data_IF_571876666817
#
_entry.id   IF_571876666817
#
_cell.length_a   1.000
_cell.length_b   1.000
_cell.length_c   1.000
_cell.angle_alpha   90.00
_cell.angle_beta   90.00
_cell.angle_gamma   90.00
#
_symmetry.space_group_name_H-M   'P 1'
#
loop_
_entity.id
_entity.type
_entity.pdbx_description
1 polymer ?
#
# COMPACT_ATOMS: atom_id res chain seq x y z
N UNK A 1 3.85 -40.81 7.35
CA UNK A 1 3.99 -39.45 7.30
C UNK A 1 3.30 -38.75 7.68
N UNK A 2 3.84 -37.91 8.74
CA UNK A 2 3.67 -37.28 9.83
C UNK A 2 2.44 -36.21 9.54
N UNK A 3 1.18 -35.69 10.25
CA UNK A 3 0.72 -34.66 10.12
C UNK A 3 1.30 -33.58 10.47
N UNK A 4 1.89 -32.06 9.56
CA UNK A 4 2.22 -31.48 10.07
C UNK A 4 1.45 -30.51 10.75
N UNK A 5 -0.11 -30.57 11.02
CA UNK A 5 -1.26 -29.69 11.49
C UNK A 5 -1.43 -30.29 12.57
N UNK A 6 -2.46 -29.58 13.63
CA UNK A 6 -3.00 -29.72 14.59
C UNK A 6 -4.32 -29.83 13.99
N UNK A 7 -5.43 -30.70 14.37
CA UNK A 7 -6.59 -30.30 14.06
C UNK A 7 -7.57 -30.37 15.38
N UNK A 8 -8.19 -29.05 15.89
CA UNK A 8 -8.96 -28.94 16.83
C UNK A 8 -10.11 -29.53 16.90
N UNK A 9 -10.79 -29.52 17.64
CA UNK A 9 -12.04 -30.38 18.30
C UNK A 9 -13.31 -29.28 17.23
N UNK A 10 -14.35 -29.39 16.61
CA UNK A 10 -14.75 -28.88 16.37
C UNK A 10 -15.38 -27.45 17.36
N UNK A 11 -15.14 -26.35 17.12
CA UNK A 11 -15.57 -25.04 17.57
C UNK A 11 -15.79 -24.02 17.07
N UNK A 12 -16.70 -23.43 17.64
CA UNK A 12 -17.73 -21.94 17.24
C UNK A 12 -16.93 -20.70 17.79
N UNK A 13 -16.22 -20.06 16.78
CA UNK A 13 -15.92 -18.82 17.87
C UNK A 13 -16.83 -17.35 16.93
N UNK A 14 -17.38 -16.84 17.43
CA UNK A 14 -18.33 -15.84 17.58
C UNK A 14 -17.25 -14.16 17.86
N UNK A 15 -17.45 -13.50 17.14
CA UNK A 15 -16.71 -12.17 17.32
C UNK A 15 -18.26 -10.67 17.34
N UNK A 16 -17.78 -9.81 18.25
CA UNK A 16 -18.78 -8.89 18.42
C UNK A 16 -18.30 -7.59 18.31
N UNK A 17 -17.89 -6.86 17.26
CA UNK A 17 -17.31 -5.52 17.48
C UNK A 17 -17.96 -4.34 16.81
N UNK A 18 -18.04 -3.15 17.08
CA UNK A 18 -18.44 -2.33 16.18
C UNK A 18 -17.85 -1.12 16.20
N UNK A 19 -18.10 -0.47 14.74
CA UNK A 19 -17.21 0.54 14.24
C UNK A 19 -18.21 1.99 14.25
N UNK A 20 -17.31 2.61 14.01
CA UNK A 20 -17.87 3.95 14.07
C UNK A 20 -17.00 4.30 13.10
N UNK A 21 -18.14 5.75 12.00
CA UNK A 21 -17.12 6.93 10.99
C UNK A 21 -18.07 8.07 11.70
N UNK A 22 -17.21 9.38 11.85
CA UNK A 22 -17.67 10.85 11.98
C UNK A 22 -17.16 11.83 11.06
N UNK A 23 -17.79 12.16 10.03
CA UNK A 23 -16.64 13.16 9.26
C UNK A 23 -17.73 14.57 9.39
N UNK A 24 -17.20 15.55 8.77
CA UNK A 24 -17.44 17.08 8.69
C UNK A 24 -16.47 17.53 7.47
N UNK A 25 -17.45 18.34 6.55
CA UNK A 25 -16.91 18.87 5.59
C UNK A 25 -17.95 19.92 5.15
N UNK A 26 -16.57 21.10 4.95
CA UNK A 26 -17.30 22.44 4.50
C UNK A 26 -16.77 22.98 3.29
N UNK A 27 -17.36 22.99 2.29
CA UNK A 27 -17.09 24.17 0.78
C UNK A 27 -16.66 25.71 1.29
N UNK A 28 -15.57 26.53 0.99
CA UNK A 28 -15.44 27.48 0.89
C UNK A 28 -14.56 27.92 -0.33
N UNK A 29 -15.18 28.59 -1.51
CA UNK A 29 -15.26 28.99 -2.68
C UNK A 29 -14.38 27.42 -3.51
N UNK A 30 -13.73 27.51 -3.95
CA UNK A 30 -13.27 26.18 -4.84
C UNK A 30 -12.10 25.04 -3.87
N UNK A 31 -12.31 25.23 -2.73
CA UNK A 31 -11.42 23.95 -1.38
C UNK A 31 -12.96 23.71 -0.94
N UNK A 32 -12.93 22.39 -0.88
CA UNK A 32 -13.64 21.68 0.64
C UNK A 32 -12.93 21.30 1.34
N UNK A 33 -12.68 21.66 2.53
CA UNK A 33 -12.14 20.88 3.72
C UNK A 33 -13.24 20.31 4.86
N UNK A 34 -12.24 18.74 4.99
CA UNK A 34 -12.71 17.56 5.75
C UNK A 34 -12.14 17.53 6.86
N UNK A 35 -12.74 17.11 7.57
CA UNK A 35 -12.09 16.42 9.46
C UNK A 35 -12.81 14.92 9.37
N UNK A 36 -12.43 13.82 9.40
CA UNK A 36 -12.58 12.43 9.48
C UNK A 36 -12.26 12.07 11.04
N UNK A 37 -13.53 11.34 11.29
CA UNK A 37 -12.73 10.09 12.30
C UNK A 37 -13.61 8.92 12.14
N UNK A 38 -12.08 7.59 12.53
CA UNK A 38 -13.34 6.55 12.44
C UNK A 38 -12.47 5.55 13.24
N UNK A 39 -13.32 4.49 13.51
CA UNK A 39 -12.82 3.23 14.07
C UNK A 39 -13.37 2.28 13.23
N UNK A 40 -12.30 1.27 13.04
CA UNK A 40 -12.49 0.25 12.17
C UNK A 40 -11.93 -1.23 13.46
N UNK A 41 -12.49 -2.22 12.40
CA UNK A 41 -12.30 -3.46 13.35
C UNK A 41 -11.91 -4.59 12.15
N UNK A 42 -11.01 -5.59 12.48
CA UNK A 42 -10.75 -6.41 11.72
C UNK A 42 -10.82 -7.93 12.58
N UNK A 43 -11.63 -9.32 12.66
CA UNK A 43 -12.01 -10.43 13.06
C UNK A 43 -10.55 -11.16 12.53
N UNK A 44 -10.55 -11.95 13.33
CA UNK A 44 -9.15 -13.05 13.27
C UNK A 44 -10.00 -13.80 11.99
N UNK A 45 -8.75 -13.94 11.06
CA UNK A 45 -9.11 -14.66 9.82
C UNK A 45 -9.00 -16.23 10.44
N UNK A 46 -9.81 -17.12 9.67
CA UNK A 46 -10.32 -18.75 9.64
C UNK A 46 -8.57 -19.57 9.68
N UNK A 47 -7.70 -19.02 8.99
CA UNK A 47 -6.17 -19.52 8.99
C UNK A 47 -5.81 -19.10 9.89
N UNK A 48 -5.84 -17.91 10.66
CA UNK A 48 -4.97 -17.05 11.86
C UNK A 48 -5.31 -18.06 13.13
N UNK A 49 -6.69 -18.16 13.18
CA UNK A 49 -7.19 -19.42 13.96
C UNK A 49 -7.22 -20.94 13.84
N UNK A 50 -7.20 -21.57 12.91
CA UNK A 50 -7.42 -22.65 12.58
C UNK A 50 -5.80 -23.30 11.65
N UNK A 51 -5.11 -22.99 11.01
CA UNK A 51 -4.40 -22.98 10.39
C UNK A 51 -2.76 -23.33 11.72
N UNK A 52 -2.70 -24.13 13.03
CA UNK A 52 -2.34 -24.77 13.41
C UNK A 52 -1.03 -26.03 13.27
N UNK A 53 0.20 -25.50 13.50
CA UNK A 53 1.56 -26.43 13.60
C UNK A 53 1.11 -27.24 14.54
N UNK A 54 1.91 -28.32 14.52
CA UNK A 54 1.50 -29.61 14.85
C UNK A 54 1.73 -29.23 16.91
N UNK A 55 1.13 -29.80 17.25
CA UNK A 55 0.95 -29.54 18.51
C UNK A 55 0.75 -28.31 19.38
N UNK A 56 0.04 -26.96 18.26
CA UNK A 56 -0.51 -26.22 18.40
C UNK A 56 -1.95 -26.32 18.74
N UNK A 57 -2.51 -25.64 19.64
CA UNK A 57 -3.88 -25.01 20.07
C UNK A 57 -4.60 -23.95 19.62
N UNK A 58 -5.66 -23.36 19.76
CA UNK A 58 -6.34 -22.64 19.28
C UNK A 58 -5.55 -21.67 20.20
N UNK A 59 -5.19 -20.60 19.41
CA UNK A 59 -4.98 -18.84 20.47
C UNK A 59 -6.66 -17.79 20.86
N UNK A 60 -6.38 -17.29 21.49
CA UNK A 60 -7.23 -16.76 22.33
C UNK A 60 -7.30 -14.91 21.16
N UNK A 61 -7.57 -14.83 20.56
CA UNK A 61 -7.35 -13.83 19.57
C UNK A 61 -8.92 -13.19 19.77
N UNK A 62 -8.12 -11.96 19.46
CA UNK A 62 -9.43 -10.60 19.72
C UNK A 62 -8.55 -10.06 18.33
N UNK A 63 -10.16 -9.53 17.94
CA UNK A 63 -10.23 -8.52 16.59
C UNK A 63 -9.00 -7.48 16.93
N UNK A 64 -8.17 -7.15 15.26
CA UNK A 64 -7.61 -5.79 15.74
C UNK A 64 -8.76 -4.59 15.49
N UNK A 65 -7.94 -3.86 15.79
CA UNK A 65 -8.88 -2.36 15.95
C UNK A 65 -8.09 -1.32 15.58
N UNK A 66 -8.83 -0.53 14.73
CA UNK A 66 -8.20 0.54 13.91
C UNK A 66 -8.46 2.37 14.42
N UNK A 67 -8.13 3.20 15.26
CA UNK A 67 -8.50 4.50 15.11
C UNK A 67 -7.66 5.20 14.57
N UNK A 68 -8.65 6.46 13.78
CA UNK A 68 -8.06 7.26 12.30
C UNK A 68 -8.71 8.71 12.58
N UNK A 69 -7.46 9.76 12.22
CA UNK A 69 -8.23 10.70 12.53
C UNK A 69 -7.79 11.17 11.19
N UNK A 70 -8.20 12.18 10.34
CA UNK A 70 -7.72 12.44 8.50
C UNK A 70 -8.45 14.06 8.75
N UNK A 71 -7.53 14.73 8.38
CA UNK A 71 -7.57 16.24 8.30
C UNK A 71 -7.33 16.22 6.66
N UNK A 72 -8.21 16.64 5.14
CA UNK A 72 -7.80 17.05 4.63
C UNK A 72 -8.39 18.48 3.60
N UNK A 73 -8.15 18.31 2.56
CA UNK A 73 -8.61 19.66 1.65
C UNK A 73 -8.31 18.76 0.76
N UNK A 74 -9.57 19.51 -0.33
CA UNK A 74 -9.86 19.00 -1.61
C UNK A 74 -10.34 20.89 -2.33
N UNK A 75 -9.32 20.97 -3.61
CA UNK A 75 -8.89 21.69 -3.98
C UNK A 75 -9.01 21.66 -5.19
N UNK A 76 -10.32 22.52 -6.27
CA UNK A 76 -10.23 22.25 -7.64
C UNK A 76 -11.19 23.38 -8.09
N UNK A 77 -10.04 23.50 -9.76
CA UNK A 77 -10.10 24.93 -10.40
C UNK A 77 -10.43 24.38 -11.83
N UNK A 78 -10.59 24.99 -12.80
CA UNK A 78 -10.72 24.78 -14.09
C UNK A 78 -10.08 24.04 -14.85
N UNK A 79 -8.61 23.69 -14.53
CA UNK A 79 -7.56 22.69 -14.78
C UNK A 79 -6.89 22.36 -14.12
N UNK A 80 -7.78 22.11 -12.69
CA UNK A 80 -6.47 20.86 -11.56
C UNK A 80 -7.23 20.86 -10.62
N UNK A 81 -7.43 19.27 -10.29
CA UNK A 81 -7.99 18.72 -9.13
C UNK A 81 -7.36 18.61 -8.10
N UNK A 82 -6.65 18.58 -6.89
CA UNK A 82 -5.32 18.79 -5.79
C UNK A 82 -5.95 18.26 -4.49
N UNK A 83 -5.67 17.05 -3.70
CA UNK A 83 -6.40 16.20 -2.60
C UNK A 83 -4.86 17.05 -1.74
N UNK A 84 -5.02 17.04 -0.81
CA UNK A 84 -4.17 17.11 0.19
C UNK A 84 -4.80 16.51 1.54
N UNK A 85 -3.91 15.57 2.41
CA UNK A 85 -4.58 14.85 3.77
C UNK A 85 -3.37 14.50 4.55
N UNK A 86 -3.68 15.08 5.72
CA UNK A 86 -2.91 14.46 7.04
C UNK A 86 -3.54 14.03 7.55
N UNK A 87 -3.16 12.40 7.99
CA UNK A 87 -3.48 11.29 9.02
C UNK A 87 -2.85 10.80 10.03
N UNK A 88 -3.49 10.82 10.91
CA UNK A 88 -2.76 10.02 12.09
C UNK A 88 -3.42 8.59 12.81
N UNK A 89 -3.15 7.51 12.70
CA UNK A 89 -3.84 5.96 13.35
C UNK A 89 -3.50 5.61 14.32
N UNK A 90 -3.55 4.49 14.76
CA UNK A 90 -2.87 3.28 15.66
C UNK A 90 -4.15 2.32 15.73
N UNK A 91 -3.16 1.10 15.56
CA UNK A 91 -3.58 -0.02 15.63
C UNK A 91 -3.39 -0.77 16.49
N UNK A 92 -4.45 -1.54 17.61
CA UNK A 92 -4.30 -2.46 18.48
C UNK A 92 -4.61 -3.67 17.73
N UNK A 93 -4.12 -4.73 19.02
CA UNK A 93 -4.23 -6.41 19.00
C UNK A 93 -3.67 -7.13 17.57
N UNK A 94 -3.12 -6.16 16.74
CA UNK A 94 -2.49 -6.60 15.85
C UNK A 94 -1.98 -8.01 15.81
N UNK A 95 -2.38 -8.68 14.40
CA UNK A 95 -2.58 -10.41 14.71
C UNK A 95 -1.11 -10.33 13.79
N UNK A 96 -0.17 -11.13 14.57
CA UNK A 96 0.91 -11.77 13.70
C UNK A 96 1.50 -12.95 14.59
N UNK A 97 2.19 -13.91 13.48
CA UNK A 97 3.47 -14.95 14.16
C UNK A 97 4.56 -15.14 15.14
N UNK A 98 4.68 -15.59 16.31
CA UNK A 98 5.60 -15.53 16.84
C UNK A 98 6.95 -16.77 16.19
N UNK A 99 8.17 -16.94 16.93
CA UNK A 99 9.30 -17.42 16.39
C UNK A 99 8.63 -18.66 16.84
N UNK A 100 7.33 -19.66 17.18
CA UNK A 100 6.94 -20.93 17.14
C UNK A 100 6.12 -21.10 16.22
N UNK A 101 6.00 -19.80 14.95
CA UNK A 101 5.14 -19.70 13.96
C UNK A 101 3.60 -19.59 14.75
N UNK A 102 3.07 -19.89 16.21
CA UNK A 102 2.11 -19.20 16.47
C UNK A 102 1.49 -18.24 16.38
N UNK A 103 -0.06 -18.29 15.90
CA UNK A 103 -0.80 -16.83 16.03
C UNK A 103 -0.52 -16.39 16.86
N UNK A 104 -0.48 -15.05 17.30
CA UNK A 104 -1.10 -14.17 18.30
C UNK A 104 -1.31 -12.53 18.45
N UNK A 105 -2.18 -12.38 19.24
CA UNK A 105 -2.36 -11.02 18.71
C UNK A 105 -1.74 -10.08 20.26
N UNK A 106 -2.42 -8.39 20.02
CA UNK A 106 -1.58 -7.53 20.86
C UNK A 106 -0.61 -7.19 20.36
N UNK A 107 0.15 -6.94 19.22
CA UNK A 107 0.76 -5.67 18.64
C UNK A 107 -0.17 -4.41 18.66
N UNK A 108 0.68 -3.30 18.51
CA UNK A 108 0.38 -1.72 18.18
C UNK A 108 1.13 -1.68 17.11
N UNK A 109 0.76 -0.44 16.79
CA UNK A 109 1.61 0.60 15.81
C UNK A 109 0.23 1.87 15.55
N UNK A 110 1.41 2.51 15.02
CA UNK A 110 1.11 4.47 15.14
C UNK A 110 1.72 4.37 13.45
N UNK A 111 0.31 4.98 12.75
CA UNK A 111 0.68 5.55 11.54
C UNK A 111 0.08 7.09 11.28
N UNK A 112 1.16 7.54 10.54
CA UNK A 112 0.71 8.83 10.58
C UNK A 112 1.76 9.50 9.25
N UNK A 113 1.00 10.64 8.88
CA UNK A 113 2.11 10.91 7.54
C UNK A 113 0.74 12.27 6.79
N UNK A 114 1.28 12.04 5.63
CA UNK A 114 0.73 13.24 4.32
C UNK A 114 1.06 12.47 3.00
N UNK A 115 -0.38 12.69 2.80
CA UNK A 115 -1.12 12.47 1.00
C UNK A 115 -1.17 13.14 0.29
N UNK A 116 -0.59 13.64 -1.06
CA UNK A 116 -0.71 14.90 -1.63
C UNK A 116 -1.03 13.39 -3.12
N UNK A 117 -2.46 14.65 -3.85
CA UNK A 117 -2.39 13.59 -4.85
C UNK A 117 -3.29 14.79 -5.61
N UNK A 118 -3.13 14.73 -7.05
CA UNK A 118 -3.95 15.73 -8.22
C UNK A 118 -4.05 15.23 -9.71
N UNK A 119 -4.39 16.25 -10.04
CA UNK A 119 -3.87 16.83 -11.92
C UNK A 119 -4.22 17.84 -12.17
N UNK A 120 -3.19 18.31 -13.36
CA UNK A 120 -3.14 19.61 -13.49
C UNK A 120 -3.15 19.70 -14.81
N UNK A 121 -4.16 20.22 -15.10
CA UNK A 121 -4.06 20.62 -17.07
C UNK A 121 -3.05 21.49 -17.47
N UNK A 122 -1.60 21.69 -17.63
CA UNK A 122 -0.26 22.78 -17.98
C UNK A 122 -0.91 23.08 -19.16
N UNK A 123 -1.35 22.45 -20.19
CA UNK A 123 -1.68 23.03 -21.29
C UNK A 123 -3.05 22.56 -21.94
N UNK A 124 -3.87 22.45 -23.31
CA UNK A 124 -4.43 21.64 -23.70
C UNK A 124 -3.81 20.33 -24.18
N UNK A 125 -2.45 20.43 -24.21
CA UNK A 125 -1.97 19.32 -24.94
C UNK A 125 -1.08 18.13 -23.69
N UNK A 126 -1.05 18.37 -22.69
CA UNK A 126 0.04 18.25 -21.04
C UNK A 126 -0.72 18.41 -20.26
N UNK A 127 -1.02 17.22 -19.26
CA UNK A 127 -2.12 17.23 -17.86
C UNK A 127 -0.82 16.25 -17.58
N UNK A 128 -0.62 16.95 -16.26
CA UNK A 128 0.69 16.02 -14.86
C UNK A 128 -0.52 15.44 -13.96
N UNK A 129 -0.32 13.96 -13.57
CA UNK A 129 -0.89 13.91 -12.70
C UNK A 129 -0.09 13.30 -11.32
N UNK A 130 -0.11 13.20 -10.30
CA UNK A 130 0.40 12.65 -9.38
C UNK A 130 0.00 12.23 -8.10
N UNK A 131 0.39 11.27 -7.18
CA UNK A 131 0.02 11.02 -6.06
C UNK A 131 1.38 10.50 -5.24
N UNK A 132 1.55 11.30 -4.12
CA UNK A 132 2.73 10.60 -3.25
C UNK A 132 2.22 10.27 -1.85
N UNK A 133 2.82 9.91 -1.07
CA UNK A 133 2.58 9.27 0.62
C UNK A 133 3.87 9.72 1.04
N UNK A 134 3.84 10.82 2.03
CA UNK A 134 5.26 10.83 3.28
C UNK A 134 4.57 9.67 4.38
N UNK A 135 5.00 8.94 4.83
CA UNK A 135 4.48 8.37 6.19
C UNK A 135 5.49 8.04 7.04
N UNK A 136 5.22 7.72 8.39
CA UNK A 136 5.85 7.17 9.38
C UNK A 136 5.02 5.79 10.10
N UNK A 137 5.51 4.49 10.21
CA UNK A 137 4.65 3.62 10.24
C UNK A 137 5.78 2.64 11.59
N UNK A 138 5.02 2.88 12.71
CA UNK A 138 5.88 2.91 13.96
C UNK A 138 5.42 1.39 14.84
N UNK A 139 6.02 0.78 15.50
CA UNK A 139 6.08 -0.39 16.19
C UNK A 139 5.68 0.31 17.97
N UNK A 140 4.74 0.50 18.68
CA UNK A 140 4.24 0.82 19.74
C UNK A 140 3.76 -0.18 20.60
N UNK A 141 5.05 -1.22 20.92
CA UNK A 141 5.40 -2.54 21.62
C UNK A 141 6.35 -2.73 21.27
N UNK A 142 7.20 -3.70 22.37
CA UNK A 142 7.96 -4.12 22.18
C UNK A 142 7.60 -5.92 22.36
N UNK A 143 8.34 -6.93 21.12
CA UNK A 143 8.81 -7.92 21.75
C UNK A 143 9.73 -8.32 20.85
N UNK A 144 11.04 -8.50 21.86
CA UNK A 144 12.39 -8.93 21.83
C UNK A 144 12.65 -10.35 21.01
N UNK A 145 11.97 -11.33 21.41
CA UNK A 145 11.88 -12.93 20.88
C UNK A 145 11.63 -12.43 19.26
N UNK A 146 11.03 -12.08 18.35
CA UNK A 146 10.70 -11.45 17.06
C UNK A 146 12.06 -10.53 16.37
N UNK A 147 12.42 -9.69 17.39
CA UNK A 147 12.87 -8.33 17.42
C UNK A 147 12.41 -6.78 16.92
N UNK A 148 10.93 -7.37 17.21
CA UNK A 148 10.19 -5.88 17.54
C UNK A 148 10.56 -5.02 18.66
N UNK A 149 10.57 -3.69 18.37
CA UNK A 149 11.11 -2.70 19.35
C UNK A 149 10.52 -1.52 19.29
N UNK A 150 9.70 -1.01 20.43
CA UNK A 150 9.25 0.02 19.94
C UNK A 150 9.44 1.57 19.55
N UNK A 151 9.03 1.92 18.72
CA UNK A 151 9.68 3.04 18.02
C UNK A 151 10.61 3.02 16.96
N UNK A 152 10.77 1.95 16.16
CA UNK A 152 11.28 1.31 15.25
C UNK A 152 10.33 1.41 14.39
N UNK A 153 10.60 1.39 12.98
CA UNK A 153 10.12 1.52 11.54
C UNK A 153 9.64 0.03 11.34
N UNK A 154 8.06 0.20 11.34
CA UNK A 154 7.72 -1.04 10.64
C UNK A 154 8.24 -1.81 9.35
N UNK A 155 8.94 -2.78 9.23
CA UNK A 155 9.58 -3.45 8.13
C UNK A 155 8.81 -3.42 6.61
N UNK A 156 9.05 -3.21 5.62
CA UNK A 156 8.47 -3.56 4.45
C UNK A 156 7.49 -2.55 4.07
N UNK A 157 7.35 -1.17 5.07
CA UNK A 157 7.29 0.15 4.75
C UNK A 157 7.99 1.42 4.51
N UNK A 158 8.44 1.44 2.97
CA UNK A 158 8.68 2.62 2.86
C UNK A 158 8.09 3.84 3.21
N UNK A 159 8.66 5.06 3.53
CA UNK A 159 8.28 5.96 4.62
C UNK A 159 7.77 7.42 3.33
N UNK A 160 8.32 7.39 1.94
CA UNK A 160 8.23 7.89 0.87
C UNK A 160 8.00 6.88 -0.41
N UNK A 161 6.78 7.31 -1.34
CA UNK A 161 6.35 6.68 -2.15
C UNK A 161 5.62 7.52 -3.04
N UNK A 162 5.63 7.08 -4.29
CA UNK A 162 4.94 7.93 -5.28
C UNK A 162 4.69 7.89 -6.75
N UNK A 163 4.03 8.54 -7.88
CA UNK A 163 3.84 7.80 -8.74
C UNK A 163 3.83 9.77 -9.47
N UNK A 164 4.70 9.77 -10.76
CA UNK A 164 3.88 11.40 -11.49
C UNK A 164 3.88 10.60 -13.15
N UNK A 165 2.70 11.09 -13.27
CA UNK A 165 2.29 10.65 -14.89
C UNK A 165 2.35 12.26 -15.54
N UNK A 166 2.78 12.10 -16.65
CA UNK A 166 2.92 12.80 -18.14
C UNK A 166 1.93 12.71 -18.93
N UNK A 167 0.86 12.82 -18.92
CA UNK A 167 -0.16 12.76 -20.53
C UNK A 167 0.20 13.60 -21.00
N UNK A 168 0.21 13.29 -22.37
CA UNK A 168 0.56 14.52 -23.83
C UNK A 168 -0.12 14.00 -24.97
N UNK A 169 -0.74 15.04 -25.20
CA UNK A 169 -2.21 14.99 -26.39
C UNK A 169 -1.32 15.61 -27.65
N UNK A 170 -0.45 15.08 -28.10
CA UNK A 170 -0.16 15.61 -29.10
C UNK A 170 -1.04 15.40 -30.48
N UNK A 171 -2.10 14.92 -30.62
CA UNK A 171 -3.36 14.80 -31.97
C UNK A 171 -4.48 14.28 -30.92
N UNK A 172 -5.72 14.56 -31.48
CA UNK A 172 -7.03 14.03 -30.74
C UNK A 172 -7.30 12.69 -30.61
N UNK A 173 -6.49 12.03 -31.60
CA UNK A 173 -6.42 10.38 -31.39
C UNK A 173 -5.29 9.72 -30.82
N UNK A 174 -4.60 10.46 -30.18
CA UNK A 174 -2.78 10.00 -29.76
C UNK A 174 -2.67 10.52 -28.33
N UNK A 175 -2.65 9.49 -27.78
CA UNK A 175 -2.24 10.15 -25.93
C UNK A 175 -0.99 8.80 -25.86
N UNK A 176 0.05 9.66 -25.63
CA UNK A 176 1.42 9.30 -24.83
C UNK A 176 1.56 9.77 -23.64
N UNK A 177 1.88 8.75 -22.69
CA UNK A 177 2.39 8.66 -21.47
C UNK A 177 3.63 8.24 -20.46
N UNK A 178 4.16 9.42 -20.28
CA UNK A 178 5.38 8.95 -19.17
C UNK A 178 4.81 8.87 -17.79
N UNK A 179 5.17 7.60 -17.32
CA UNK A 179 4.90 7.31 -15.70
C UNK A 179 6.16 7.06 -14.87
N UNK A 180 6.59 7.74 -13.86
CA UNK A 180 7.76 8.04 -13.24
C UNK A 180 7.48 7.31 -11.91
N UNK A 181 7.59 5.97 -11.10
CA UNK A 181 7.47 5.46 -9.86
C UNK A 181 8.27 5.87 -9.11
N UNK A 182 8.58 5.78 -7.63
CA UNK A 182 9.14 6.05 -6.82
C UNK A 182 9.04 5.56 -5.53
N UNK A 183 9.49 4.45 -4.84
CA UNK A 183 9.70 3.78 -3.60
C UNK A 183 10.97 3.86 -3.06
N UNK A 184 10.75 4.62 -1.77
CA UNK A 184 11.51 5.20 -0.78
C UNK A 184 12.74 4.08 -0.19
N UNK A 185 13.57 4.19 0.36
CA UNK A 185 14.24 3.33 1.10
C UNK A 185 13.20 2.68 2.51
N UNK A 186 12.89 1.24 2.66
CA UNK A 186 12.75 0.98 4.03
C UNK A 186 13.62 -0.21 4.94
N UNK A 187 13.23 -0.50 5.80
CA UNK A 187 13.81 -2.02 6.79
C UNK A 187 12.90 -3.25 6.22
N UNK A 188 13.56 -3.82 6.19
CA UNK A 188 13.55 -5.37 5.78
C UNK A 188 13.30 -6.48 6.85
N UNK A 189 13.44 -6.01 7.74
CA UNK A 189 13.45 -6.35 9.13
C UNK A 189 12.86 -5.26 10.84
N UNK A 190 12.04 -6.09 11.55
CA UNK A 190 11.32 -5.74 12.36
C UNK A 190 12.29 -4.67 13.37
N UNK A 191 13.69 -5.09 13.37
CA UNK A 191 14.84 -5.05 14.30
C UNK A 191 15.44 -3.37 13.51
N UNK A 192 15.07 -3.40 12.46
CA UNK A 192 15.64 -2.19 11.61
C UNK A 192 16.55 -2.33 11.54
N UNK A 193 17.71 -3.48 11.34
CA UNK A 193 19.11 -3.67 10.65
C UNK A 193 19.31 -3.61 9.41
N UNK A 194 18.40 -4.28 8.69
CA UNK A 194 18.46 -4.11 7.30
C UNK A 194 17.65 -3.45 6.40
N UNK A 195 17.73 -2.91 5.26
CA UNK A 195 17.39 -2.17 4.53
C UNK A 195 17.12 -2.80 3.03
N UNK A 196 16.55 -2.10 2.34
CA UNK A 196 16.38 -1.68 0.84
C UNK A 196 16.24 -0.55 0.49
N UNK A 197 16.95 0.13 -0.54
CA UNK A 197 17.40 1.31 -0.53
C UNK A 197 15.97 1.70 -1.13
N UNK A 198 15.61 1.37 -2.02
CA UNK A 198 13.91 1.67 -2.53
C UNK A 198 14.37 1.14 -4.46
N UNK A 199 13.47 2.40 -5.18
CA UNK A 199 14.14 2.48 -6.28
C UNK A 199 13.32 2.88 -7.42
N UNK A 200 13.68 3.57 -8.39
CA UNK A 200 12.85 4.55 -9.13
C UNK A 200 12.87 3.70 -10.91
N UNK A 201 11.61 3.59 -11.24
CA UNK A 201 11.31 2.98 -12.52
C UNK A 201 10.81 4.18 -13.31
N UNK A 202 11.05 4.40 -14.78
CA UNK A 202 10.20 4.71 -15.95
C UNK A 202 9.07 3.96 -16.65
N UNK A 203 7.98 4.30 -17.15
CA UNK A 203 7.45 3.26 -17.56
C UNK A 203 6.75 4.39 -19.30
N UNK A 204 6.59 3.86 -20.15
CA UNK A 204 6.02 4.63 -21.19
C UNK A 204 5.52 4.21 -22.15
N UNK A 205 4.14 4.31 -21.73
CA UNK A 205 2.37 3.98 -22.98
C UNK A 205 1.74 5.08 -23.91
N UNK A 206 1.60 3.99 -24.68
CA UNK A 206 1.17 5.08 -26.47
C UNK A 206 -0.55 4.54 -26.84
N UNK A 207 -1.72 5.26 -26.67
CA UNK A 207 -2.98 4.81 -27.27
C UNK A 207 -3.14 5.52 -27.96
N UNK A 208 -3.37 5.02 -29.29
CA UNK A 208 -3.76 5.52 -30.36
C UNK A 208 -5.30 4.99 -30.93
N UNK A 209 -6.19 5.66 -31.33
CA UNK A 209 -7.27 5.43 -31.50
C UNK A 209 -7.59 5.43 -33.61
N UNK A 210 -7.12 4.66 -33.94
CA UNK A 210 -6.77 4.74 -35.30
C UNK A 210 -8.40 4.92 -36.16
N UNK A 211 -9.33 3.86 -35.65
CA UNK A 211 -10.54 4.44 -36.57
C UNK A 211 -11.73 4.01 -34.85
N UNK A 212 -12.91 4.21 -35.24
CA UNK A 212 -13.99 4.61 -34.33
C UNK A 212 -14.26 3.04 -33.80
N UNK A 213 -13.77 2.29 -34.35
CA UNK A 213 -13.83 0.71 -34.00
C UNK A 213 -12.51 0.31 -33.70
N UNK A 214 -11.40 0.44 -33.95
CA UNK A 214 -9.80 0.36 -33.40
C UNK A 214 -9.23 0.92 -32.76
N UNK A 215 -8.39 0.42 -31.72
CA UNK A 215 -7.46 0.92 -30.77
C UNK A 215 -6.20 0.16 -30.74
N UNK A 216 -5.43 0.87 -31.02
CA UNK A 216 -3.98 0.92 -30.80
C UNK A 216 -3.20 0.89 -29.48
N UNK A 217 -2.68 -0.03 -28.52
CA UNK A 217 -1.60 0.53 -27.31
C UNK A 217 -0.27 0.04 -27.82
N UNK A 218 0.55 0.35 -27.05
CA UNK A 218 2.39 0.17 -26.87
C UNK A 218 2.17 0.33 -25.56
N UNK A 219 3.21 -0.33 -24.88
CA UNK A 219 4.10 0.36 -23.75
C UNK A 219 5.30 -0.92 -23.23
N UNK A 220 6.23 0.48 -23.17
CA UNK A 220 7.36 -0.12 -22.30
C UNK A 220 7.61 0.23 -21.29
N UNK A 221 8.19 -0.89 -20.29
CA UNK A 221 7.81 -0.92 -19.01
C UNK A 221 9.22 -1.37 -18.45
N UNK A 222 10.25 -0.38 -17.13
CA UNK A 222 10.92 -0.25 -16.79
C UNK A 222 12.45 0.24 -18.12
N UNK A 223 12.10 1.37 -18.51
CA UNK A 223 12.50 1.67 -19.38
C UNK A 223 14.00 1.87 -19.59
N UNK A 224 14.62 1.67 -18.43
CA UNK A 224 15.77 2.10 -17.91
C UNK A 224 16.77 0.54 -17.42
N UNK A 225 16.10 -0.28 -17.82
CA UNK A 225 15.68 -1.87 -17.97
C UNK A 225 16.59 -2.14 -15.96
N UNK A 226 16.35 -1.33 -15.28
CA UNK A 226 16.64 -1.20 -14.20
C UNK A 226 16.59 -1.97 -13.23
N UNK A 227 17.49 -2.83 -12.39
CA UNK A 227 17.56 -4.22 -11.66
C UNK A 227 16.79 -3.59 -10.25
N UNK A 228 15.25 -4.33 -9.73
CA UNK A 228 14.76 -4.06 -8.61
C UNK A 228 13.92 -5.13 -7.85
N UNK A 229 13.72 -4.72 -6.98
CA UNK A 229 12.37 -5.98 -6.07
C UNK A 229 11.77 -5.09 -6.02
N UNK A 230 10.47 -5.65 -6.05
CA UNK A 230 8.89 -5.66 -5.87
C UNK A 230 8.44 -5.72 -4.52
N UNK A 231 9.44 -6.23 -3.67
CA UNK A 231 9.62 -6.66 -2.01
C UNK A 231 11.14 -7.32 -1.89
N UNK A 232 11.19 -6.45 -1.12
CA UNK A 232 12.46 -7.18 -0.37
C UNK A 232 11.90 -7.03 1.55
N UNK A 233 12.40 -8.64 1.78
CA UNK A 233 12.39 -9.05 2.98
C UNK A 233 13.58 -9.43 3.77
N UNK A 234 13.46 -9.78 4.86
CA UNK A 234 14.67 -10.63 6.17
C UNK A 234 14.20 -11.87 6.62
N UNK A 235 14.36 -12.61 6.54
CA UNK A 235 14.35 -13.94 7.35
C UNK A 235 15.28 -14.24 8.16
N UNK A 236 15.57 -14.56 9.76
CA UNK A 236 16.20 -15.30 10.35
C UNK A 236 16.93 -17.12 9.52
N UNK A 237 16.37 -17.35 8.59
CA UNK A 237 16.91 -18.64 8.41
C UNK A 237 17.10 -18.55 6.97
N UNK A 238 17.04 -17.38 5.87
CA UNK A 238 17.14 -17.78 4.87
C UNK A 238 17.59 -15.96 4.76
N UNK A 239 17.79 -14.71 5.55
CA UNK A 239 18.35 -14.13 5.45
C UNK A 239 17.85 -13.19 4.37
N UNK A 240 18.69 -11.75 3.70
CA UNK A 240 17.57 -11.10 2.46
C UNK A 240 17.45 -11.74 1.67
N UNK A 241 16.20 -11.56 1.29
CA UNK A 241 15.33 -11.86 0.19
C UNK A 241 14.48 -11.06 -1.08
N UNK A 242 14.80 -11.28 -1.55
CA UNK A 242 14.33 -10.31 -2.82
C UNK A 242 13.39 -11.21 -3.91
N UNK A 243 12.52 -10.42 -3.96
CA UNK A 243 11.56 -10.68 -5.11
C UNK A 243 11.49 -9.80 -6.71
N UNK A 244 12.61 -10.73 -7.31
CA UNK A 244 13.06 -9.39 -8.28
C UNK A 244 11.84 -9.05 -9.01
N UNK A 245 11.68 -7.44 -9.45
CA UNK A 245 10.53 -6.69 -10.46
C UNK A 245 10.93 -7.10 -11.95
N UNK A 246 9.95 -7.06 -13.14
CA UNK A 246 10.20 -7.53 -13.80
C UNK A 246 11.14 -6.31 -14.81
N UNK A 247 12.11 -6.92 -15.83
CA UNK A 247 13.67 -6.23 -16.83
C UNK A 247 12.17 -5.44 -17.72
N UNK A 248 12.90 -4.49 -18.59
CA UNK A 248 12.69 -4.18 -20.13
C UNK A 248 11.72 -4.72 -20.18
N UNK A 249 10.22 -4.51 -20.74
CA UNK A 249 9.52 -4.93 -21.54
C UNK A 249 8.81 -4.36 -22.19
N UNK A 250 8.42 -5.17 -23.83
CA UNK A 250 7.42 -4.32 -24.57
C UNK A 250 6.01 -4.81 -25.17
N UNK A 251 5.51 -4.39 -25.08
CA UNK A 251 3.52 -4.31 -25.10
C UNK A 251 3.11 -4.39 -26.10
N UNK A 252 2.31 -4.84 -26.98
CA UNK A 252 1.63 -4.59 -28.34
C UNK A 252 0.21 -4.97 -27.93
N UNK A 253 -0.69 -4.07 -28.31
CA UNK A 253 -1.94 -4.58 -28.02
C UNK A 253 -2.96 -4.00 -29.34
N UNK A 254 -4.20 -4.77 -29.11
CA UNK A 254 -5.04 -4.00 -30.54
C UNK A 254 -6.27 -4.18 -29.63
N UNK A 255 -7.36 -3.44 -29.94
CA UNK A 255 -9.03 -3.65 -29.28
C UNK A 255 -9.62 -3.37 -30.58
N UNK A 256 -10.73 -4.45 -30.91
CA UNK A 256 -11.30 -4.14 -32.37
C UNK A 256 -13.30 -4.14 -31.55
N UNK A 257 -13.59 -3.04 -31.73
CA UNK A 257 -15.24 -3.01 -31.36
C UNK A 257 -16.21 -3.05 -32.74
N UNK A 258 -16.84 -4.59 -32.67
CA UNK A 258 -18.15 -4.76 -33.82
C UNK A 258 -19.15 -3.91 -33.97
#
# INVERSE_FOLDING_TARGET
GGCYYSRPADTEISFSDNSLRFGFSRKVMTNEFFLQFSKGFRPPQINELFRLQKAQTLADLNSEKIDSLEFGILSTGDNFLNKFVLFSSKKNNYIYKDNDASTVAGGKSKHQGIEISGSVDVTPMLMIKYAWSFAEHLYDYSFSSIGVYKGNLIDTAPRVQGSLFFNIFPLEKLTLQIEEEYLGKYFTDPANQYSYPGHYLTNFRGFYNLTSKLDINFSILNVFNKRYAERADYSSFSGKRYFPGLPLQWRFGFSYSF
#
